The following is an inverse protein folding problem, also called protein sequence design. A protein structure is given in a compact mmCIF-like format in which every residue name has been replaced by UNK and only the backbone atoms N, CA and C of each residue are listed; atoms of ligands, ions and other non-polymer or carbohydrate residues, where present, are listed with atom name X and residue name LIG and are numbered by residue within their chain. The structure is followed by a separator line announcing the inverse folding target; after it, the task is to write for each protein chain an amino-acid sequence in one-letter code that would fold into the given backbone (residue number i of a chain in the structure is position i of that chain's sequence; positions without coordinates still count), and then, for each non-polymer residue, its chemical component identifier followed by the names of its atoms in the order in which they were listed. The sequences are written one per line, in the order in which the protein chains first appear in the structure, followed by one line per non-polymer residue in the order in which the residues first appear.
data_IF_801560345145
#
_entry.id   IF_801560345145
#
_cell.length_a   1.000
_cell.length_b   1.000
_cell.length_c   1.000
_cell.angle_alpha   90.00
_cell.angle_beta   90.00
_cell.angle_gamma   90.00
#
_symmetry.space_group_name_H-M   'P 1'
#
loop_
_entity.id
_entity.type
_entity.pdbx_description
1 polymer ?
#
# COMPACT_ATOMS: atom_id res chain seq x y z
N UNK A 1 -25.83 -32.21 16.63
CA UNK A 1 -25.56 -33.37 16.64
C UNK A 1 -25.81 -34.22 18.82
N UNK A 2 -24.95 -33.99 19.49
CA UNK A 2 -25.13 -34.46 20.78
C UNK A 2 -25.79 -34.26 21.39
N UNK A 3 -26.60 -32.88 21.14
CA UNK A 3 -27.95 -32.47 21.88
C UNK A 3 -28.99 -33.15 20.55
N UNK A 4 -28.88 -33.67 19.68
CA UNK A 4 -30.10 -34.04 18.44
C UNK A 4 -30.64 -32.72 17.68
N UNK A 5 -30.10 -31.64 18.08
CA UNK A 5 -30.83 -30.44 17.28
C UNK A 5 -30.33 -30.82 15.33
N UNK A 6 -30.96 -31.35 15.09
CA UNK A 6 -30.84 -32.42 13.69
C UNK A 6 -31.17 -31.21 12.60
N UNK A 7 -32.37 -30.77 13.01
CA UNK A 7 -33.19 -29.42 12.29
C UNK A 7 -32.15 -28.20 11.87
N UNK A 8 -31.26 -28.03 13.10
CA UNK A 8 -30.69 -26.35 12.82
C UNK A 8 -28.85 -26.97 12.22
N UNK A 9 -28.81 -28.41 12.09
CA UNK A 9 -27.16 -28.81 11.60
C UNK A 9 -27.58 -27.96 10.02
N UNK A 10 -28.28 -28.13 9.13
CA UNK A 10 -28.50 -27.53 7.77
C UNK A 10 -28.03 -25.90 7.92
N UNK A 11 -29.06 -25.39 8.55
CA UNK A 11 -28.43 -23.46 8.83
C UNK A 11 -26.96 -23.82 9.32
N UNK A 12 -26.35 -24.28 10.63
CA UNK A 12 -24.81 -24.03 10.61
C UNK A 12 -23.98 -24.20 9.56
N UNK A 13 -24.46 -25.70 9.05
CA UNK A 13 -23.55 -25.60 7.88
C UNK A 13 -23.25 -24.28 6.75
N UNK A 14 -24.37 -24.03 6.26
CA UNK A 14 -25.12 -23.12 5.57
C UNK A 14 -24.12 -21.70 5.92
N UNK A 15 -24.84 -21.62 7.42
CA UNK A 15 -23.91 -20.06 7.78
C UNK A 15 -22.60 -20.18 7.90
N UNK A 16 -22.01 -21.28 8.63
CA UNK A 16 -20.61 -21.42 8.24
C UNK A 16 -19.81 -21.22 6.83
N UNK A 17 -20.86 -21.92 5.96
CA UNK A 17 -19.95 -21.77 4.38
C UNK A 17 -20.02 -20.12 3.86
N UNK A 18 -21.49 -19.53 4.46
CA UNK A 18 -21.61 -17.69 4.47
C UNK A 18 -20.32 -17.24 4.68
N UNK A 19 -20.10 -17.43 5.79
CA UNK A 19 -18.65 -17.08 6.69
C UNK A 19 -17.58 -17.41 5.99
N UNK A 20 -17.10 -18.42 5.70
CA UNK A 20 -16.37 -18.32 5.15
C UNK A 20 -15.62 -17.62 3.71
N UNK A 21 -17.16 -17.89 2.99
CA UNK A 21 -16.95 -17.17 1.72
C UNK A 21 -17.14 -15.86 2.01
N UNK A 22 -17.12 -15.13 2.89
CA UNK A 22 -16.99 -13.65 3.15
C UNK A 22 -16.21 -13.20 2.94
N UNK A 23 -16.58 -11.69 1.44
CA UNK A 23 -15.70 -10.68 0.88
C UNK A 23 -14.53 -10.63 2.06
N UNK A 24 -14.49 -10.21 3.31
CA UNK A 24 -14.34 -9.73 4.55
C UNK A 24 -13.14 -10.35 5.09
N UNK A 25 -13.52 -11.63 4.89
CA UNK A 25 -12.59 -12.75 5.66
C UNK A 25 -11.78 -13.05 4.81
N UNK A 26 -11.97 -13.18 3.54
CA UNK A 26 -10.53 -13.25 2.61
C UNK A 26 -10.22 -12.44 2.43
N UNK A 27 -10.30 -11.21 2.17
CA UNK A 27 -9.69 -10.01 2.47
C UNK A 27 -8.78 -9.72 3.71
N UNK A 28 -9.32 -9.29 4.46
CA UNK A 28 -8.41 -9.21 6.01
C UNK A 28 -7.58 -11.12 6.40
N UNK A 29 -7.71 -12.33 5.62
CA UNK A 29 -7.05 -13.19 5.64
C UNK A 29 -5.55 -12.55 4.72
N UNK A 30 -6.01 -12.42 3.74
CA UNK A 30 -4.70 -12.15 2.38
C UNK A 30 -3.67 -10.53 3.55
N UNK A 31 -4.81 -9.55 3.80
CA UNK A 31 -4.54 -8.00 4.02
C UNK A 31 -3.21 -8.65 5.41
N UNK A 32 -3.91 -9.78 6.55
CA UNK A 32 -2.77 -9.73 7.64
C UNK A 32 -2.04 -10.55 7.69
N UNK A 33 -1.36 -11.21 6.83
CA UNK A 33 -0.33 -11.81 5.82
C UNK A 33 0.93 -10.64 5.70
N UNK A 34 0.08 -10.17 4.44
CA UNK A 34 0.99 -9.02 3.95
C UNK A 34 1.26 -7.92 3.94
N UNK A 35 0.05 -7.75 5.93
CA UNK A 35 0.67 -6.27 6.98
C UNK A 35 1.82 -7.08 7.71
N UNK A 36 2.11 -8.64 8.15
CA UNK A 36 2.97 -9.06 8.78
C UNK A 36 4.01 -8.79 7.94
N UNK A 37 4.28 -9.04 6.65
CA UNK A 37 5.39 -8.69 6.13
C UNK A 37 6.04 -7.13 5.67
N UNK A 38 5.12 -6.39 5.36
CA UNK A 38 4.89 -5.03 5.69
C UNK A 38 6.24 -4.49 6.73
N UNK A 39 4.85 -4.77 7.77
CA UNK A 39 5.72 -4.59 9.34
C UNK A 39 7.35 -5.21 9.65
N UNK A 40 8.18 -5.64 8.68
CA UNK A 40 9.32 -6.87 8.92
C UNK A 40 10.13 -6.87 8.56
N UNK A 41 9.61 -6.26 6.69
CA UNK A 41 10.82 -6.15 6.10
C UNK A 41 11.89 -5.28 6.01
N UNK A 42 12.25 -4.80 7.34
CA UNK A 42 13.32 -4.01 7.94
C UNK A 42 14.22 -4.98 8.33
N UNK A 43 14.23 -6.61 8.68
CA UNK A 43 14.84 -7.55 8.88
C UNK A 43 14.28 -8.65 7.87
N UNK A 44 15.39 -8.94 6.81
CA UNK A 44 15.45 -9.90 6.17
C UNK A 44 15.42 -11.61 6.75
N UNK A 45 15.99 -11.92 8.02
CA UNK A 45 15.68 -12.54 8.25
C UNK A 45 14.34 -13.52 9.12
N UNK A 46 13.53 -11.99 9.34
CA UNK A 46 12.52 -12.48 10.06
C UNK A 46 11.31 -12.79 8.96
N UNK A 47 11.59 -12.16 7.67
CA UNK A 47 10.74 -11.83 6.28
C UNK A 47 11.11 -13.49 6.25
N UNK A 48 12.08 -13.80 5.91
CA UNK A 48 11.90 -15.05 5.42
C UNK A 48 11.42 -16.20 6.35
N UNK A 49 11.39 -15.91 7.89
CA UNK A 49 10.82 -16.54 8.83
C UNK A 49 9.15 -16.67 8.40
N UNK A 50 8.89 -15.62 8.41
CA UNK A 50 7.57 -15.44 7.74
C UNK A 50 6.92 -15.60 6.58
N UNK A 51 7.60 -15.97 5.86
CA UNK A 51 7.45 -16.75 4.41
C UNK A 51 7.67 -17.84 4.34
N UNK A 52 8.40 -18.86 5.27
CA UNK A 52 8.67 -19.79 5.50
C UNK A 52 7.34 -20.99 5.84
N UNK A 53 6.36 -19.96 7.45
CA UNK A 53 5.14 -19.55 7.97
C UNK A 53 4.00 -19.86 7.14
N UNK A 54 3.84 -19.04 6.09
CA UNK A 54 2.89 -18.99 5.25
C UNK A 54 2.94 -19.76 3.56
N UNK A 55 4.13 -21.02 4.21
CA UNK A 55 4.42 -21.58 3.17
C UNK A 55 4.92 -21.45 1.97
N UNK A 56 5.93 -20.53 2.10
CA UNK A 56 6.35 -19.57 0.63
C UNK A 56 5.21 -18.51 -0.14
N UNK A 57 3.82 -18.01 0.45
CA UNK A 57 3.17 -17.74 -0.21
C UNK A 57 1.90 -18.85 -1.16
N UNK A 58 2.45 -19.96 -1.24
CA UNK A 58 1.95 -21.11 -2.28
C UNK A 58 0.04 -21.07 -1.86
N UNK A 59 -0.15 -21.14 -0.11
CA UNK A 59 -1.48 -21.31 -0.38
C UNK A 59 -2.19 -20.03 -0.64
N UNK A 60 -1.68 -18.64 -0.68
CA UNK A 60 -2.60 -17.33 -0.69
C UNK A 60 -2.80 -17.97 -2.39
N UNK A 61 -1.44 -18.10 -3.21
CA UNK A 61 -1.24 -18.49 -4.56
C UNK A 61 -3.04 -19.35 -4.64
N UNK A 62 -2.85 -20.41 -4.01
CA UNK A 62 -3.82 -21.11 -4.28
C UNK A 62 -5.88 -20.60 -4.19
N UNK A 63 -5.78 -20.07 -2.74
CA UNK A 63 -6.93 -18.95 -2.10
C UNK A 63 -7.01 -18.05 -3.71
N UNK A 64 -6.21 -17.46 -4.65
CA UNK A 64 -6.39 -16.62 -5.60
C UNK A 64 -7.05 -17.08 -6.50
N UNK A 65 -6.98 -18.67 -6.78
CA UNK A 65 -7.22 -19.44 -8.08
C UNK A 65 -8.84 -19.55 -7.12
N UNK A 66 -9.03 -20.24 -5.90
CA UNK A 66 -10.38 -20.67 -5.20
C UNK A 66 -11.55 -19.10 -5.28
N UNK A 67 -11.17 -17.83 -5.43
CA UNK A 67 -12.03 -16.72 -5.45
C UNK A 67 -12.01 -16.41 -6.67
N UNK A 68 -11.28 -16.68 -7.60
CA UNK A 68 -11.42 -16.54 -9.16
C UNK A 68 -12.51 -17.34 -9.43
N UNK A 69 -12.70 -18.93 -9.11
CA UNK A 69 -13.58 -19.40 -9.10
C UNK A 69 -15.14 -19.05 -8.79
N UNK A 70 -15.41 -18.91 -7.73
CA UNK A 70 -16.36 -18.85 -6.84
C UNK A 70 -17.04 -17.23 -6.72
N UNK A 71 -18.04 -17.45 -6.09
CA UNK A 71 -19.41 -16.45 -5.80
C UNK A 71 -18.64 -15.37 -4.17
N UNK A 72 -18.03 -14.66 -4.27
CA UNK A 72 -18.49 -13.62 -2.91
C UNK A 72 -19.43 -13.64 -2.75
N UNK A 73 -19.22 -13.87 -0.75
CA UNK A 73 -20.45 -13.43 -0.16
C UNK A 73 -20.68 -11.85 0.26
N UNK A 74 -21.18 -11.17 0.36
CA UNK A 74 -20.94 -9.98 1.09
C UNK A 74 -22.14 -10.09 1.89
N UNK A 75 -21.56 -9.94 2.97
CA UNK A 75 -22.52 -10.10 4.51
C UNK A 75 -22.43 -8.69 5.41
N UNK A 76 -21.69 -7.42 4.52
CA UNK A 76 -21.73 -5.95 5.30
C UNK A 76 -23.56 -6.06 5.34
N UNK A 77 -23.98 -5.07 6.34
CA UNK A 77 -25.32 -4.29 6.83
C UNK A 77 -25.63 -3.13 6.08
N UNK A 78 -26.39 -3.14 4.98
CA UNK A 78 -26.11 -1.97 4.07
C UNK A 78 -27.39 -1.72 4.48
N UNK A 79 -28.65 -2.11 5.18
CA UNK A 79 -29.54 -1.55 4.83
C UNK A 79 -29.54 -0.48 6.78
N UNK A 80 -28.80 -0.58 7.45
CA UNK A 80 -27.82 0.28 8.63
C UNK A 80 -27.95 1.65 7.85
N UNK A 81 -27.32 1.41 6.63
CA UNK A 81 -26.32 3.14 6.25
C UNK A 81 -26.94 3.82 5.85
N UNK A 82 -26.65 5.14 6.05
CA UNK A 82 -27.26 6.34 5.03
C UNK A 82 -27.53 6.43 4.03
N UNK A 83 -28.66 6.84 3.35
CA UNK A 83 -29.14 6.65 1.96
C UNK A 83 -28.27 7.34 1.62
N UNK A 84 -26.81 8.52 1.73
CA UNK A 84 -26.37 9.19 1.37
C UNK A 84 -25.20 8.25 0.80
N UNK A 85 -24.95 6.78 1.49
CA UNK A 85 -23.88 6.06 1.67
C UNK A 85 -24.26 5.05 1.33
N UNK A 86 -24.53 4.62 0.39
CA UNK A 86 -25.26 3.28 0.34
C UNK A 86 -24.70 2.01 0.28
N UNK A 87 -23.33 2.30 -0.25
CA UNK A 87 -22.39 1.14 -0.34
C UNK A 87 -20.83 2.14 0.47
N UNK A 88 -19.95 1.02 0.80
CA UNK A 88 -18.82 1.99 1.45
C UNK A 88 -18.30 2.66 -0.01
N UNK A 89 -18.22 2.10 -1.06
CA UNK A 89 -17.87 2.62 -2.72
C UNK A 89 -18.13 4.18 -3.02
N UNK A 90 -19.39 4.08 -2.59
CA UNK A 90 -20.31 5.32 -3.07
C UNK A 90 -20.58 6.24 -2.07
N UNK A 91 -20.45 7.71 -2.38
CA UNK A 91 -20.61 9.14 -1.14
C UNK A 91 -21.26 9.81 -2.16
N UNK A 92 -22.93 9.81 -1.79
CA UNK A 92 -23.58 10.72 -2.71
C UNK A 92 -23.26 12.52 -2.67
N UNK A 93 -22.82 12.19 -1.12
CA UNK A 93 -22.41 13.88 -1.36
C UNK A 93 -20.92 14.70 -1.42
N UNK A 94 -20.15 13.52 -2.09
CA UNK A 94 -18.96 14.14 -2.68
C UNK A 94 -18.70 14.08 -3.96
N UNK A 95 -19.61 14.20 -4.56
CA UNK A 95 -20.10 14.97 -6.18
C UNK A 95 -20.68 15.89 -6.09
N UNK A 96 -20.78 16.88 -7.37
CA UNK A 96 -21.72 17.82 -7.44
C UNK A 96 -22.74 17.46 -6.97
N UNK A 97 -23.73 18.62 -6.37
CA UNK A 97 -25.02 18.26 -6.14
C UNK A 97 -25.81 18.11 -7.54
N UNK A 98 -26.28 17.08 -8.30
CA UNK A 98 -27.31 16.83 -9.16
C UNK A 98 -28.69 16.32 -8.38
N UNK A 99 -29.69 17.36 -8.85
CA UNK A 99 -31.04 17.12 -8.16
C UNK A 99 -31.30 15.48 -8.08
N UNK A 100 -31.61 14.92 -7.27
CA UNK A 100 -32.02 13.64 -6.65
C UNK A 100 -32.27 12.97 -7.65
N UNK A 101 -32.30 12.22 -8.68
CA UNK A 101 -33.54 11.16 -9.62
C UNK A 101 -33.52 10.05 -8.36
N UNK A 102 -34.36 9.69 -8.33
CA UNK A 102 -34.57 8.43 -6.65
C UNK A 102 -34.37 7.40 -7.59
N UNK A 103 -33.15 6.65 -7.14
CA UNK A 103 -32.86 5.54 -7.14
C UNK A 103 -31.44 4.80 -8.61
N UNK A 104 -30.54 4.87 -8.19
CA UNK A 104 -29.95 4.13 -9.49
C UNK A 104 -30.23 2.46 -9.27
N UNK A 105 -29.58 1.97 -10.73
CA UNK A 105 -30.48 0.88 -11.20
C UNK A 105 -29.47 0.22 -9.87
N UNK A 106 -30.06 -0.77 -9.17
CA UNK A 106 -29.23 -1.43 -8.20
C UNK A 106 -28.52 -2.97 -9.06
N UNK A 107 -28.81 -3.46 -9.72
CA UNK A 107 -28.17 -4.68 -10.44
C UNK A 107 -26.78 -4.67 -11.04
N UNK A 108 -26.32 -3.38 -11.75
CA UNK A 108 -24.93 -3.89 -12.53
C UNK A 108 -24.15 -3.49 -11.45
N UNK A 109 -24.45 -2.66 -10.33
CA UNK A 109 -23.18 -2.00 -9.31
C UNK A 109 -22.76 -3.38 -8.31
N UNK A 110 -23.63 -4.47 -8.02
CA UNK A 110 -23.19 -5.33 -7.15
C UNK A 110 -22.03 -6.42 -8.06
N UNK A 111 -22.38 -6.42 -9.21
CA UNK A 111 -21.76 -7.52 -10.54
C UNK A 111 -20.28 -7.05 -10.26
N UNK A 112 -19.94 -5.44 -10.86
CA UNK A 112 -18.88 -4.89 -10.78
C UNK A 112 -18.32 -5.09 -9.17
N UNK A 113 -18.84 -4.73 -8.58
CA UNK A 113 -18.07 -4.79 -6.88
C UNK A 113 -17.73 -5.97 -6.87
N UNK A 114 -18.33 -7.05 -6.61
CA UNK A 114 -17.75 -8.33 -6.40
C UNK A 114 -16.54 -8.61 -7.61
N UNK A 115 -16.37 -8.17 -8.75
CA UNK A 115 -15.59 -8.45 -9.48
C UNK A 115 -14.20 -7.77 -9.54
N UNK A 116 -14.59 -6.30 -8.92
CA UNK A 116 -13.49 -5.54 -8.29
C UNK A 116 -12.90 -6.45 -6.85
N UNK A 117 -13.60 -6.75 -6.21
CA UNK A 117 -13.15 -7.56 -4.82
C UNK A 117 -12.43 -8.66 -4.93
N UNK A 118 -12.87 -9.12 -6.02
CA UNK A 118 -12.02 -10.53 -6.39
C UNK A 118 -10.63 -10.01 -6.77
N UNK A 119 -10.95 -8.96 -7.95
CA UNK A 119 -9.37 -8.70 -8.38
C UNK A 119 -8.31 -8.06 -7.45
N UNK A 120 -8.72 -7.04 -6.11
CA UNK A 120 -8.12 -6.82 -5.50
C UNK A 120 -7.43 -8.36 -4.53
N UNK A 121 -8.55 -8.74 -3.84
CA UNK A 121 -7.63 -10.23 -3.20
C UNK A 121 -7.60 -10.85 -3.78
N UNK A 122 -7.57 -11.04 -4.72
CA UNK A 122 -6.49 -12.42 -5.93
C UNK A 122 -5.16 -11.29 -5.98
N UNK A 123 -5.20 -10.29 -6.66
CA UNK A 123 -3.96 -9.75 -6.85
C UNK A 123 -2.78 -9.30 -5.38
N UNK A 124 -3.63 -8.89 -4.30
CA UNK A 124 -2.88 -8.85 -3.30
C UNK A 124 -2.40 -10.59 -2.62
N UNK A 125 -3.52 -11.62 -3.01
CA UNK A 125 -3.31 -13.03 -2.66
C UNK A 125 -1.30 -13.55 -3.23
N UNK A 126 -1.36 -12.92 -4.23
CA UNK A 126 0.27 -13.36 -5.04
C UNK A 126 1.22 -12.54 -4.55
N UNK A 127 1.24 -11.34 -3.92
CA UNK A 127 2.37 -10.76 -3.35
C UNK A 127 3.01 -11.25 -2.43
N UNK A 128 2.64 -12.75 -1.60
CA UNK A 128 3.45 -12.97 -0.59
C UNK A 128 4.94 -14.02 -1.25
N UNK A 129 4.17 -14.79 -2.59
CA UNK A 129 4.70 -15.43 -3.57
C UNK A 129 5.81 -14.96 -4.57
N UNK A 130 5.18 -13.74 -4.94
CA UNK A 130 6.53 -12.75 -5.67
C UNK A 130 7.02 -12.14 -4.84
N UNK A 131 7.06 -11.81 -3.41
CA UNK A 131 8.37 -11.57 -2.73
C UNK A 131 9.38 -12.72 -2.66
N UNK A 132 8.35 -13.68 -2.51
CA UNK A 132 9.72 -14.69 -1.59
C UNK A 132 10.31 -15.27 -3.70
N UNK A 133 9.73 -15.46 -4.30
CA UNK A 133 10.49 -16.14 -5.91
C UNK A 133 11.42 -14.62 -6.55
N UNK A 134 11.13 -13.26 -6.00
CA UNK A 134 12.06 -12.13 -6.25
C UNK A 134 13.02 -12.24 -5.57
N UNK A 135 13.05 -12.76 -4.16
CA UNK A 135 14.28 -12.92 -3.43
C UNK A 135 14.97 -14.29 -4.04
N UNK A 136 14.69 -15.24 -4.01
CA UNK A 136 15.16 -16.85 -4.66
C UNK A 136 15.82 -16.31 -6.46
N UNK A 137 15.03 -15.91 -6.86
CA UNK A 137 15.68 -15.03 -8.38
C UNK A 137 16.89 -14.29 -7.98
N UNK A 138 17.88 -13.64 -7.03
CA UNK A 138 18.48 -12.86 -6.67
C UNK A 138 20.11 -13.57 -6.93
N UNK A 139 20.32 -15.04 -6.43
CA UNK A 139 21.27 -14.98 -6.29
C UNK A 139 21.81 -16.07 -7.98
N UNK A 140 20.97 -16.23 -8.71
CA UNK A 140 21.16 -16.70 -9.74
C UNK A 140 21.21 -15.46 -10.99
N UNK A 141 20.63 -14.35 -11.35
CA UNK A 141 21.20 -13.12 -11.73
C UNK A 141 22.10 -12.42 -11.51
N UNK A 142 22.68 -12.70 -10.38
CA UNK A 142 24.41 -12.43 -10.04
C UNK A 142 25.14 -13.51 -10.75
N UNK A 143 24.93 -14.59 -10.65
CA UNK A 143 25.84 -15.77 -11.36
C UNK A 143 25.87 -15.70 -12.39
N UNK A 144 24.96 -15.53 -13.29
CA UNK A 144 24.90 -15.59 -14.53
C UNK A 144 25.41 -14.41 -15.31
N UNK A 145 26.00 -13.34 -14.86
CA UNK A 145 27.11 -12.55 -15.04
C UNK A 145 28.33 -12.93 -14.93
N UNK A 146 28.40 -14.41 -14.43
CA UNK A 146 30.17 -14.41 -14.11
C UNK A 146 29.91 -16.34 -15.05
N UNK A 147 29.06 -17.28 -15.13
CA UNK A 147 29.44 -18.40 -16.00
C UNK A 147 27.97 -19.07 -15.83
N UNK A 148 28.06 -19.66 -17.84
CA UNK A 148 27.13 -20.46 -17.97
C UNK A 148 27.09 -21.17 -18.39
N UNK A 149 26.68 -21.87 -17.08
CA UNK A 149 26.57 -23.75 -16.63
C UNK A 149 25.46 -24.02 -15.93
N UNK A 150 24.11 -24.95 -16.48
CA UNK A 150 22.69 -24.58 -15.95
C UNK A 150 22.75 -25.42 -15.03
N UNK A 151 21.85 -24.85 -14.01
CA UNK A 151 21.09 -25.49 -12.89
C UNK A 151 19.58 -25.35 -13.13
N UNK A 152 19.35 -26.71 -13.64
CA UNK A 152 18.00 -26.69 -14.16
C UNK A 152 16.71 -26.62 -13.04
N UNK A 153 17.16 -26.24 -11.86
CA UNK A 153 16.23 -25.25 -10.74
C UNK A 153 15.64 -24.22 -10.88
N UNK A 154 16.66 -23.54 -10.96
CA UNK A 154 16.68 -21.90 -11.47
C UNK A 154 15.71 -21.22 -12.38
N UNK A 155 15.39 -21.84 -13.50
CA UNK A 155 14.74 -21.73 -14.78
C UNK A 155 13.19 -21.40 -14.10
N UNK A 156 12.79 -22.66 -13.28
CA UNK A 156 11.36 -22.57 -12.78
C UNK A 156 10.99 -21.92 -11.82
N UNK A 157 11.75 -20.91 -11.10
CA UNK A 157 11.56 -19.88 -10.26
C UNK A 157 11.17 -18.79 -11.34
N UNK A 158 12.45 -18.59 -11.87
CA UNK A 158 12.04 -16.87 -12.83
C UNK A 158 10.93 -16.83 -14.03
N UNK A 159 10.46 -18.36 -14.22
CA UNK A 159 9.29 -18.39 -14.95
C UNK A 159 8.46 -18.47 -14.06
N UNK A 160 8.25 -19.11 -12.81
CA UNK A 160 6.79 -18.92 -11.79
C UNK A 160 7.01 -17.28 -11.71
N UNK A 161 7.57 -16.26 -11.33
CA UNK A 161 7.82 -15.45 -11.44
C UNK A 161 6.53 -14.37 -12.65
N UNK A 162 7.26 -14.80 -13.76
CA UNK A 162 6.47 -14.31 -15.11
C UNK A 162 5.19 -14.65 -14.96
N UNK A 163 5.13 -15.99 -14.62
CA UNK A 163 3.57 -16.25 -15.03
C UNK A 163 3.07 -15.77 -13.74
N UNK A 164 3.03 -15.73 -12.75
CA UNK A 164 2.24 -14.42 -11.52
C UNK A 164 2.70 -13.22 -12.06
N UNK A 165 3.58 -12.46 -12.96
CA UNK A 165 3.29 -11.23 -13.59
C UNK A 165 2.31 -10.98 -14.37
N UNK A 166 2.11 -11.70 -15.11
CA UNK A 166 0.86 -11.96 -16.48
C UNK A 166 -0.65 -12.27 -15.84
N UNK A 167 -0.50 -13.05 -14.76
CA UNK A 167 -1.67 -12.87 -13.46
C UNK A 167 -1.86 -11.46 -12.80
N UNK A 168 -1.10 -11.24 -12.46
CA UNK A 168 -1.26 -9.58 -12.05
C UNK A 168 -1.55 -8.52 -12.56
N UNK A 169 -0.73 -8.88 -13.90
CA UNK A 169 -1.20 -7.55 -14.81
C UNK A 169 -2.58 -8.07 -15.59
N UNK A 170 -2.90 -8.68 -16.17
CA UNK A 170 -4.91 -9.51 -16.28
C UNK A 170 -5.46 -8.65 -15.40
N UNK A 171 -5.32 -8.88 -13.89
CA UNK A 171 -5.71 -8.35 -13.02
C UNK A 171 -5.49 -7.01 -12.60
N UNK A 172 -4.80 -6.13 -13.05
CA UNK A 172 -4.83 -4.88 -13.33
C UNK A 172 -5.80 -4.49 -14.45
N UNK A 173 -6.28 -5.44 -15.67
CA UNK A 173 -6.45 -4.74 -16.89
C UNK A 173 -6.15 -4.66 -18.00
N UNK A 174 -4.42 -5.32 -18.08
CA UNK A 174 -3.95 -5.00 -19.40
C UNK A 174 -2.68 -6.24 -19.31
N UNK A 175 -2.48 -6.14 -20.28
CA UNK A 175 -1.59 -7.03 -21.07
C UNK A 175 0.18 -7.06 -20.39
N UNK A 176 0.66 -8.13 -19.97
CA UNK A 176 1.95 -7.74 -19.64
C UNK A 176 3.04 -6.25 -20.53
N UNK A 177 2.85 -6.49 -22.04
CA UNK A 177 3.55 -5.76 -22.36
C UNK A 177 3.07 -4.00 -22.41
N UNK A 178 1.72 -4.11 -22.38
CA UNK A 178 0.96 -2.76 -22.26
C UNK A 178 1.38 -2.39 -20.83
N UNK A 179 1.50 -3.33 -19.74
CA UNK A 179 1.76 -2.42 -18.55
C UNK A 179 3.10 -1.89 -18.61
N UNK A 180 4.42 -2.64 -19.40
CA UNK A 180 5.55 -2.33 -19.58
C UNK A 180 5.42 -0.84 -19.67
N UNK A 181 4.87 -1.13 -20.99
CA UNK A 181 5.03 0.41 -21.96
C UNK A 181 4.20 1.54 -20.57
N UNK A 182 3.13 0.88 -20.19
CA UNK A 182 2.90 2.30 -18.99
C UNK A 182 3.41 2.41 -18.25
N UNK A 183 4.29 2.15 -17.44
CA UNK A 183 5.07 2.05 -16.22
C UNK A 183 6.68 2.93 -17.06
N UNK A 184 7.35 2.43 -18.00
CA UNK A 184 8.39 3.15 -18.76
C UNK A 184 7.79 4.80 -18.98
N UNK A 185 7.02 4.44 -19.93
CA UNK A 185 6.49 6.32 -20.04
C UNK A 185 6.36 6.86 -18.97
N UNK A 186 5.95 6.14 -17.68
CA UNK A 186 5.66 7.33 -16.75
C UNK A 186 6.95 7.75 -16.43
N UNK A 187 7.93 6.72 -15.99
CA UNK A 187 9.84 6.90 -15.63
C UNK A 187 10.08 8.15 -16.23
N UNK A 188 9.71 7.77 -17.50
CA UNK A 188 10.26 8.93 -19.07
C UNK A 188 9.72 10.59 -18.90
N UNK A 189 8.49 10.42 -18.13
CA UNK A 189 7.22 11.87 -18.14
C UNK A 189 6.75 11.64 -18.99
N UNK A 190 6.55 10.91 -20.13
CA UNK A 190 5.80 10.98 -21.69
C UNK A 190 4.22 10.85 -20.84
N UNK A 191 4.03 10.36 -19.77
CA UNK A 191 2.64 10.56 -19.18
C UNK A 191 2.56 10.48 -17.87
N UNK A 192 1.58 11.24 -17.28
CA UNK A 192 1.03 11.79 -16.05
C UNK A 192 0.86 10.52 -15.18
N UNK A 193 1.21 10.74 -14.03
CA UNK A 193 0.84 9.69 -12.60
C UNK A 193 -0.57 9.43 -12.58
N UNK A 194 -1.31 10.67 -12.74
CA UNK A 194 -2.79 10.46 -12.73
C UNK A 194 -3.47 9.33 -13.89
N UNK A 195 -2.79 8.88 -14.74
CA UNK A 195 -3.37 7.85 -15.53
C UNK A 195 -2.90 6.49 -15.19
N UNK A 196 -2.40 6.14 -13.78
CA UNK A 196 -2.19 5.00 -12.63
C UNK A 196 -3.51 4.59 -11.91
N UNK A 197 -4.75 6.21 -11.52
CA UNK A 197 -5.62 6.21 -11.02
C UNK A 197 -5.33 5.96 -9.81
N UNK A 198 -6.75 5.17 -9.40
CA UNK A 198 -6.24 4.22 -8.04
C UNK A 198 -5.67 2.97 -7.26
N UNK A 199 -5.44 2.61 -8.41
CA UNK A 199 -4.34 1.56 -8.01
C UNK A 199 -2.98 2.02 -8.63
N UNK A 200 -2.35 3.03 -7.90
CA UNK A 200 -1.17 3.46 -8.74
C UNK A 200 -0.01 2.30 -7.55
N UNK A 201 -0.32 1.92 -6.23
CA UNK A 201 0.30 1.10 -5.26
C UNK A 201 0.72 -0.24 -6.26
N UNK A 202 -0.14 -0.51 -6.65
CA UNK A 202 -0.36 -2.16 -7.16
C UNK A 202 0.57 -2.17 -8.55
N UNK A 203 0.57 -0.70 -9.20
CA UNK A 203 1.43 -0.82 -10.35
C UNK A 203 2.80 -0.65 -9.90
N UNK A 204 3.27 0.55 -9.10
CA UNK A 204 4.38 0.09 -8.20
C UNK A 204 4.80 -0.84 -7.61
N UNK A 205 4.13 -2.28 -7.22
CA UNK A 205 3.91 -3.46 -6.80
C UNK A 205 5.04 -4.30 -8.23
N UNK A 206 3.89 -4.29 -8.84
CA UNK A 206 4.30 -4.66 -10.94
C UNK A 206 5.62 -4.49 -10.96
N UNK A 207 5.76 -3.30 -10.78
CA UNK A 207 7.05 -2.73 -11.56
C UNK A 207 8.77 -3.38 -10.45
N UNK A 208 8.03 -3.05 -9.36
CA UNK A 208 9.09 -3.89 -8.25
C UNK A 208 10.03 -5.61 -8.70
N UNK A 209 8.13 -5.94 -9.03
CA UNK A 209 8.41 -7.50 -9.07
C UNK A 209 8.78 -7.51 -10.52
N UNK A 210 8.52 -6.85 -11.75
CA UNK A 210 9.22 -6.74 -12.90
C UNK A 210 10.55 -6.08 -13.12
N UNK A 211 11.28 -5.61 -12.07
CA UNK A 211 12.48 -5.37 -11.78
C UNK A 211 13.04 -6.65 -11.31
N UNK A 212 12.81 -7.31 -10.78
CA UNK A 212 13.24 -8.44 -10.11
C UNK A 212 13.24 -9.92 -10.47
N UNK A 213 12.47 -10.21 -11.59
CA UNK A 213 12.49 -10.98 -12.68
C UNK A 213 13.29 -11.09 -13.53
N UNK A 214 13.52 -9.77 -13.79
CA UNK A 214 15.00 -9.06 -14.35
C UNK A 214 16.07 -8.18 -13.88
N UNK A 215 16.35 -8.78 -12.90
CA UNK A 215 17.79 -8.04 -11.84
C UNK A 215 19.29 -7.49 -12.86
N UNK A 216 18.94 -8.89 -13.59
CA UNK A 216 20.38 -8.49 -14.58
C UNK A 216 20.68 -6.93 -16.12
N UNK A 217 18.93 -6.79 -15.76
CA UNK A 217 18.88 -5.22 -17.00
C UNK A 217 18.78 -3.96 -16.15
N UNK A 218 20.46 -3.16 -16.25
CA UNK A 218 20.05 -1.65 -16.13
C UNK A 218 19.31 -0.86 -16.47
N UNK A 219 18.40 -1.01 -17.30
CA UNK A 219 17.30 -0.26 -17.56
C UNK A 219 16.41 -0.49 -16.92
N UNK A 220 15.58 -1.75 -16.31
CA UNK A 220 14.83 -2.07 -15.04
C UNK A 220 15.02 -1.27 -13.97
N UNK A 221 15.85 -1.34 -13.54
CA UNK A 221 16.66 -0.60 -12.17
C UNK A 221 16.23 1.04 -12.72
N UNK A 222 16.92 1.22 -13.66
CA UNK A 222 16.68 2.81 -13.58
C UNK A 222 14.86 3.25 -14.25
N UNK A 223 14.38 2.37 -14.61
CA UNK A 223 12.66 2.82 -14.81
C UNK A 223 12.62 2.71 -13.41
N UNK A 224 12.41 1.26 -12.69
CA UNK A 224 12.00 1.51 -11.17
C UNK A 224 12.24 3.06 -10.58
N UNK A 225 13.82 3.23 -10.41
CA UNK A 225 14.47 4.11 -9.90
C UNK A 225 13.90 5.41 -10.09
N UNK A 226 13.29 5.79 -11.52
CA UNK A 226 12.72 6.76 -11.81
C UNK A 226 11.77 7.21 -11.63
N UNK A 227 10.54 5.91 -10.92
CA UNK A 227 8.92 5.66 -11.37
C UNK A 227 9.18 5.95 -9.70
N UNK A 228 9.95 5.29 -8.63
CA UNK A 228 10.08 5.91 -7.10
C UNK A 228 10.06 7.29 -6.87
N UNK A 229 11.22 8.31 -7.55
CA UNK A 229 11.78 9.68 -7.19
C UNK A 229 10.25 10.05 -8.13
N UNK A 230 9.92 9.94 -9.18
CA UNK A 230 8.77 11.13 -9.50
C UNK A 230 7.32 11.21 -8.70
N UNK A 231 7.03 9.55 -8.67
CA UNK A 231 6.18 9.60 -7.60
C UNK A 231 5.83 9.80 -6.18
N UNK A 232 7.01 9.75 -5.68
CA UNK A 232 7.46 10.03 -4.54
C UNK A 232 7.43 11.37 -4.65
N UNK A 233 8.07 12.48 -5.40
CA UNK A 233 8.37 13.84 -4.82
C UNK A 233 7.50 14.74 -5.88
N UNK A 234 6.65 14.29 -7.11
CA UNK A 234 5.22 15.06 -7.52
C UNK A 234 4.16 15.06 -6.19
N UNK A 235 4.31 13.55 -5.05
CA UNK A 235 3.28 14.17 -3.99
C UNK A 235 3.88 15.05 -2.92
N UNK A 236 5.42 15.09 -2.33
CA UNK A 236 5.79 16.12 -2.02
C UNK A 236 5.36 17.55 -2.20
N UNK A 237 5.54 17.61 -3.60
CA UNK A 237 5.53 18.94 -4.00
C UNK A 237 3.92 19.57 -4.08
N UNK A 238 3.16 18.37 -4.45
CA UNK A 238 1.88 18.62 -4.39
C UNK A 238 1.07 19.54 -3.44
N UNK A 239 1.54 18.88 -1.96
CA UNK A 239 1.68 18.87 -0.40
C UNK A 239 2.43 20.27 -0.07
N UNK A 240 3.32 20.55 -1.04
CA UNK A 240 4.31 21.89 -0.25
C UNK A 240 3.30 23.09 -0.73
N UNK A 241 2.21 23.24 -1.70
CA UNK A 241 1.29 24.15 -2.04
C UNK A 241 -0.01 24.68 -1.32
N UNK A 242 -0.42 23.75 -0.46
CA UNK A 242 -1.32 23.75 0.02
C UNK A 242 -1.79 23.58 1.60
N UNK A 243 -2.55 24.44 2.50
CA UNK A 243 -3.08 24.12 3.42
C UNK A 243 -3.53 22.84 3.83
N UNK A 244 -2.98 21.82 5.05
CA UNK A 244 -3.05 20.80 5.67
C UNK A 244 -4.23 20.29 5.38
N UNK A 245 -5.39 20.94 5.43
CA UNK A 245 -6.40 19.85 5.48
C UNK A 245 -7.17 19.76 3.84
N UNK A 246 -6.24 19.96 3.00
CA UNK A 246 -6.21 19.13 1.14
C UNK A 246 -5.74 17.92 1.30
N UNK A 247 -4.87 17.54 2.04
CA UNK A 247 -3.40 16.55 1.76
C UNK A 247 -3.21 15.57 2.16
N UNK A 248 -4.72 15.43 2.97
CA UNK A 248 -4.33 14.01 3.54
C UNK A 248 -4.18 12.87 2.67
N UNK A 249 -5.05 12.74 1.59
CA UNK A 249 -4.78 11.72 0.32
C UNK A 249 -3.47 11.57 0.22
N UNK A 250 -2.23 12.48 -0.23
CA UNK A 250 -1.30 12.41 -0.93
C UNK A 250 -0.18 11.74 0.12
N UNK A 251 -0.55 12.22 1.51
CA UNK A 251 0.28 11.88 2.37
C UNK A 251 0.04 9.92 2.96
N UNK A 252 -1.65 9.84 2.80
CA UNK A 252 -1.48 8.20 2.81
C UNK A 252 -1.70 7.38 1.27
N UNK A 253 -1.19 7.63 0.19
CA UNK A 253 -0.73 7.53 -0.85
C UNK A 253 1.13 7.35 -0.07
N UNK A 254 1.31 8.36 0.02
CA UNK A 254 3.55 8.31 -0.17
C UNK A 254 3.77 7.14 1.37
N UNK A 255 2.72 6.80 2.28
CA UNK A 255 2.30 5.60 3.50
C UNK A 255 2.66 4.50 2.46
N UNK A 256 1.26 4.43 2.04
CA UNK A 256 1.28 2.95 1.16
C UNK A 256 2.94 3.09 0.39
N UNK A 257 3.08 4.12 -0.22
CA UNK A 257 4.01 3.74 -1.22
C UNK A 257 5.61 3.03 -0.45
N UNK A 258 5.76 3.68 0.65
CA UNK A 258 7.06 3.82 1.77
C UNK A 258 7.03 2.04 2.53
N UNK A 259 5.31 2.29 3.19
CA UNK A 259 5.58 0.61 3.65
C UNK A 259 5.29 -0.49 2.64
N UNK A 260 4.95 0.00 1.16
CA UNK A 260 4.92 -1.82 0.60
C UNK A 260 5.59 -1.72 -0.54
N UNK A 261 5.75 -1.05 -1.69
CA UNK A 261 6.65 -1.08 -2.86
C UNK A 261 7.86 -0.93 -2.68
N UNK A 262 7.94 -0.06 -1.76
CA UNK A 262 9.33 0.07 -1.27
C UNK A 262 10.19 -0.68 -0.49
N UNK A 263 9.11 -1.13 0.58
CA UNK A 263 9.51 -2.35 1.32
C UNK A 263 10.16 -3.88 0.57
N UNK A 264 9.35 -3.71 -0.41
CA UNK A 264 9.56 -5.18 -1.50
C UNK A 264 10.82 -5.07 -1.81
N UNK A 265 11.28 -3.94 -2.60
CA UNK A 265 12.32 -2.88 -3.29
C UNK A 265 13.63 -3.26 -2.24
N UNK A 266 13.14 -2.80 -1.25
CA UNK A 266 14.43 -3.01 -0.13
C UNK A 266 15.14 -4.44 0.15
N UNK A 267 13.62 -5.15 0.29
CA UNK A 267 14.16 -6.69 0.30
C UNK A 267 14.59 -7.09 -0.65
N UNK A 268 14.36 -6.87 -1.78
CA UNK A 268 15.18 -7.45 -2.96
C UNK A 268 16.78 -6.93 -3.16
N UNK A 269 16.77 -5.92 -2.50
CA UNK A 269 18.44 -4.80 -2.38
C UNK A 269 19.44 -5.17 -1.27
N UNK A 270 18.49 -6.15 -0.09
CA UNK A 270 18.71 -7.02 0.70
C UNK A 270 19.52 -8.36 0.34
N UNK A 271 18.46 -8.73 -0.47
CA UNK A 271 19.09 -10.59 -0.95
C UNK A 271 20.15 -10.27 -2.20
N UNK A 272 20.26 -8.74 -2.96
CA UNK A 272 20.76 -8.66 -3.53
C UNK A 272 22.45 -8.37 -2.57
N UNK A 273 22.62 -7.71 -1.82
CA UNK A 273 23.73 -7.11 -1.28
C UNK A 273 24.30 -8.70 -0.17
N UNK A 274 23.34 -9.54 0.43
CA UNK A 274 23.77 -10.73 0.78
C UNK A 274 23.93 -11.49 -0.11
N UNK A 275 24.00 -12.17 -1.43
CA UNK A 275 24.25 -12.80 -2.33
C UNK A 275 25.88 -12.37 -2.81
N UNK A 276 26.42 -11.35 -2.52
CA UNK A 276 27.66 -10.41 -2.84
C UNK A 276 28.65 -10.82 -1.82
N UNK A 277 28.16 -11.46 -0.32
CA UNK A 277 29.60 -10.90 0.19
C UNK A 277 30.14 -12.93 0.50
N UNK A 278 31.08 -12.71 0.39
CA UNK A 278 32.06 -14.29 0.02
C UNK A 278 31.22 -14.94 1.23
N UNK A 279 30.94 -15.82 1.24
CA UNK A 279 30.53 -17.08 1.94
C UNK A 279 31.73 -18.00 2.75
N UNK A 280 31.94 -17.44 4.28
CA UNK A 280 33.06 -17.87 4.64
C UNK A 280 33.04 -19.46 4.50
N UNK A 281 32.46 -20.48 4.25
CA UNK A 281 32.88 -21.48 3.52
C UNK A 281 33.31 -22.28 2.55
N UNK A 282 34.48 -21.74 2.41
CA UNK A 282 35.43 -22.98 1.30
C UNK A 282 37.32 -22.11 1.42
N UNK A 283 38.08 -22.33 2.43
CA UNK A 283 39.30 -22.29 0.97
C UNK A 283 39.53 -22.62 0.09
N UNK A 284 39.36 -22.13 -0.79
CA UNK A 284 40.17 -22.76 -2.61
C UNK A 284 40.58 -21.23 -2.74
N UNK A 285 41.57 -21.33 -2.84
CA UNK A 285 42.46 -20.13 -3.10
C UNK A 285 41.88 -19.70 -5.24
N UNK A 286 41.62 -18.57 -5.43
CA UNK A 286 40.89 -18.41 -6.76
C UNK A 286 41.37 -16.88 -6.56
N UNK A 287 41.54 -15.87 -7.58
CA UNK A 287 42.30 -14.70 -7.67
C UNK A 287 40.78 -13.77 -8.46
N UNK A 288 39.63 -14.22 -7.86
CA UNK A 288 38.42 -13.48 -8.64
C UNK A 288 37.53 -12.46 -7.67
N UNK A 289 37.94 -11.89 -6.43
CA UNK A 289 37.29 -11.26 -5.64
C UNK A 289 36.90 -9.65 -6.56
N UNK A 290 37.70 -9.50 -6.99
CA UNK A 290 37.68 -7.78 -8.10
C UNK A 290 36.78 -7.71 -8.87
N UNK A 291 36.22 -8.80 -9.25
CA UNK A 291 35.35 -8.34 -9.96
C UNK A 291 33.93 -7.87 -9.90
N UNK A 292 33.26 -8.39 -9.05
CA UNK A 292 32.06 -8.61 -8.36
C UNK A 292 31.44 -7.05 -8.09
N UNK A 293 32.64 -5.98 -7.56
CA UNK A 293 32.54 -5.08 -6.98
C UNK A 293 32.22 -3.73 -7.80
N UNK A 294 33.03 -3.84 -9.44
CA UNK A 294 32.89 -3.66 -10.74
C UNK A 294 31.49 -3.54 -11.75
N UNK A 295 30.97 -4.59 -11.29
CA UNK A 295 29.70 -5.22 -12.29
C UNK A 295 28.85 -3.91 -12.44
N UNK A 296 28.03 -3.43 -13.52
CA UNK A 296 27.17 -2.75 -13.84
C UNK A 296 25.80 -3.18 -13.08
N UNK A 297 25.43 -3.84 -12.87
CA UNK A 297 24.83 -4.50 -11.91
C UNK A 297 25.04 -3.98 -10.38
N UNK A 298 25.89 -4.07 -9.63
CA UNK A 298 26.61 -3.55 -8.73
C UNK A 298 26.55 -2.19 -8.64
N UNK A 299 26.47 -1.03 -9.40
CA UNK A 299 26.88 -0.01 -9.55
C UNK A 299 25.28 0.33 -9.21
N UNK A 300 24.06 -0.18 -10.52
CA UNK A 300 22.76 -0.13 -10.29
C UNK A 300 21.99 -0.02 -8.98
N UNK A 301 22.50 -1.08 -8.26
CA UNK A 301 22.33 -1.57 -7.01
C UNK A 301 22.81 -0.46 -5.98
N UNK A 302 23.74 0.18 -5.99
CA UNK A 302 23.91 1.24 -5.44
C UNK A 302 23.60 2.99 -5.69
N UNK A 303 23.33 3.16 -6.92
CA UNK A 303 22.19 4.17 -7.44
C UNK A 303 21.04 4.04 -7.16
N UNK A 304 20.38 3.01 -6.88
CA UNK A 304 19.08 2.64 -6.41
C UNK A 304 19.39 2.85 -4.84
N UNK A 305 19.89 2.47 -4.16
CA UNK A 305 19.99 2.53 -2.72
C UNK A 305 20.35 3.94 -2.54
N UNK A 306 20.90 5.04 -3.12
CA UNK A 306 21.78 6.26 -3.30
C UNK A 306 20.33 7.14 -3.59
N UNK A 307 19.55 6.45 -4.74
CA UNK A 307 18.23 7.35 -4.75
C UNK A 307 17.30 7.29 -3.94
N UNK A 308 17.06 5.83 -3.50
CA UNK A 308 15.82 6.12 -2.67
C UNK A 308 16.18 6.89 -1.32
N UNK A 309 17.75 6.76 -0.57
CA UNK A 309 17.70 7.69 0.44
C UNK A 309 17.47 8.66 0.50
N UNK A 310 17.98 9.25 -0.70
CA UNK A 310 17.64 10.72 -0.94
C UNK A 310 16.18 11.26 -1.14
N UNK A 311 15.56 10.22 -1.89
CA UNK A 311 13.94 10.45 -2.09
C UNK A 311 13.51 10.61 -0.75
N UNK A 312 13.67 9.14 0.02
CA UNK A 312 12.84 9.28 2.09
C UNK A 312 13.62 10.56 2.42
N UNK A 313 14.42 11.33 2.46
CA UNK A 313 15.16 12.36 2.96
C UNK A 313 14.66 13.39 2.62
N UNK A 314 13.83 13.61 1.63
CA UNK A 314 13.05 14.96 1.09
C UNK A 314 11.43 14.20 1.75
N UNK A 315 10.93 13.18 1.78
CA UNK A 315 9.96 13.17 2.48
C UNK A 315 9.84 13.45 3.90
N UNK A 316 10.51 12.90 4.84
CA UNK A 316 11.23 13.47 6.31
C UNK A 316 11.88 14.46 6.39
N UNK A 317 11.91 15.71 5.97
CA UNK A 317 11.96 17.02 5.85
C UNK A 317 10.88 17.75 5.58
N UNK A 318 10.08 17.04 4.22
CA UNK A 318 8.65 17.58 4.68
C UNK A 318 7.93 17.15 6.00
N UNK A 319 7.86 16.03 6.37
CA UNK A 319 7.37 15.75 7.66
C UNK A 319 7.86 16.56 8.58
N UNK A 320 9.48 16.72 8.99
CA UNK A 320 9.86 17.34 9.67
C UNK A 320 9.35 18.74 10.07
N UNK A 321 9.52 19.21 8.89
CA UNK A 321 8.48 20.98 8.43
C UNK A 321 7.13 20.89 8.90
N UNK A 322 6.22 20.37 8.86
CA UNK A 322 4.63 19.51 9.11
C UNK A 322 4.94 19.95 11.00
N UNK A 323 5.84 19.16 11.57
CA UNK A 323 5.54 18.71 13.10
C UNK A 323 6.14 20.14 13.61
N UNK A 324 7.37 20.95 13.21
CA UNK A 324 7.77 22.15 13.60
C UNK A 324 6.95 22.98 13.73
N UNK A 325 5.66 23.06 13.59
CA UNK A 325 4.71 24.05 13.67
C UNK A 325 4.23 24.08 14.95
N UNK A 326 3.89 25.33 15.79
CA UNK A 326 3.52 25.08 16.72
C UNK A 326 2.26 24.85 16.86
N UNK A 327 1.25 23.95 17.95
CA UNK A 327 0.12 23.47 18.10
C UNK A 327 -0.65 24.25 18.05
N UNK A 328 -0.80 25.35 18.29
CA UNK A 328 -1.66 26.66 18.43
C UNK A 328 -1.96 27.17 17.65
N UNK A 329 -0.89 27.19 16.55
CA UNK A 329 -0.88 27.78 15.30
C UNK A 329 -1.45 26.67 14.23
N UNK A 330 -0.98 25.46 14.72
CA UNK A 330 -1.66 24.59 13.43
C UNK A 330 -3.29 24.24 13.84
N UNK A 331 -3.88 24.74 15.49
CA UNK A 331 -4.97 24.86 15.29
C UNK A 331 -5.57 25.74 15.05
N UNK A 332 -5.42 27.26 14.66
CA UNK A 332 -5.75 28.35 14.29
C UNK A 332 -5.34 27.84 13.11
N UNK A 333 -4.69 27.67 12.22
CA UNK A 333 -4.75 27.09 10.73
C UNK A 333 -5.93 26.39 10.38
N UNK A 334 -5.85 25.34 10.93
CA UNK A 334 -7.23 24.68 11.00
C UNK A 334 -8.43 25.10 11.06
N UNK A 335 -8.53 25.75 11.82
CA UNK A 335 -10.08 26.66 12.75
C UNK A 335 -10.10 27.51 11.47
N UNK A 336 -9.08 28.52 10.97
CA UNK A 336 -9.50 29.69 9.66
C UNK A 336 -9.32 28.70 8.70
N UNK A 337 -9.28 27.63 8.05
CA UNK A 337 -9.22 26.57 6.86
C UNK A 337 -11.08 26.40 6.65
N UNK A 338 -11.57 25.65 7.79
CA UNK A 338 -12.97 25.59 8.44
C UNK A 338 -13.66 27.11 8.43
N UNK A 339 -13.24 28.03 8.82
CA UNK A 339 -14.20 29.55 8.93
C UNK A 339 -13.83 29.98 7.58
N UNK A 340 -12.95 29.77 6.70
CA UNK A 340 -13.14 30.55 5.28
C UNK A 340 -14.52 30.57 4.61
N UNK A 341 -14.82 31.86 4.79
CA UNK A 341 -16.26 32.43 4.21
C UNK A 341 -16.46 32.41 2.60
N UNK A 342 -15.37 32.19 2.04
CA UNK A 342 -15.63 32.09 0.48
C UNK A 342 -16.34 30.90 -0.37
N UNK A 343 -16.52 30.12 0.66
CA UNK A 343 -17.83 29.15 0.00
C UNK A 343 -19.03 28.82 0.68
N UNK A 344 -19.92 29.28 0.43
CA UNK A 344 -21.05 29.58 1.05
C UNK A 344 -21.78 27.83 0.93
N UNK A 345 -20.88 26.86 1.34
CA UNK A 345 -21.31 25.47 0.90
C UNK A 345 -20.05 24.63 1.65
N UNK A 346 -18.92 25.54 2.45
CA UNK A 346 -17.87 24.61 2.95
C UNK A 346 -18.14 24.46 4.44
N UNK A 347 -17.35 23.58 5.02
CA UNK A 347 -17.41 22.53 6.44
C UNK A 347 -17.73 23.52 7.31
N UNK A 348 -17.01 24.76 7.63
CA UNK A 348 -18.00 25.98 8.16
C UNK A 348 -19.06 26.02 8.56
N UNK A 349 -19.84 25.97 7.92
CA UNK A 349 -21.33 26.00 7.66
C UNK A 349 -21.93 25.24 8.90
N UNK A 350 -21.29 23.55 8.07
CA UNK A 350 -21.83 22.81 9.24
C UNK A 350 -21.71 22.90 10.81
N UNK A 351 -20.24 23.00 11.25
CA UNK A 351 -19.76 23.61 12.35
C UNK A 351 -20.53 24.75 13.00
N UNK A 352 -21.08 26.16 12.17
CA UNK A 352 -21.79 27.07 12.54
C UNK A 352 -23.21 26.39 12.78
N UNK A 353 -23.83 25.78 11.84
CA UNK A 353 -24.81 25.38 12.16
C UNK A 353 -25.54 24.27 13.69
N UNK A 354 -23.88 23.20 13.80
CA UNK A 354 -24.26 22.70 14.79
C UNK A 354 -23.89 23.52 16.22
N UNK A 355 -23.19 24.35 16.30
CA UNK A 355 -22.70 25.87 17.12
C UNK A 355 -23.96 26.39 17.55
N UNK A 356 -24.94 26.66 16.61
CA UNK A 356 -26.28 27.55 16.79
C UNK A 356 -27.37 26.25 17.23
N UNK A 357 -26.79 25.30 17.11
CA UNK A 357 -27.80 23.81 17.64
C UNK A 357 -27.71 24.10 18.88
N UNK A 358 -26.58 23.89 19.06
CA UNK A 358 -26.15 23.37 20.77
C UNK A 358 -26.60 24.77 21.15
N UNK A 359 -26.33 26.21 20.83
CA UNK A 359 -26.95 27.05 21.59
C UNK A 359 -28.67 27.55 22.28
N UNK A 360 -29.15 26.73 21.31
CA UNK A 360 -30.68 26.91 21.14
C UNK A 360 -31.30 25.65 21.85
N UNK A 361 -30.21 24.21 22.11
CA UNK A 361 -31.16 23.31 22.44
C UNK A 361 -31.60 23.57 24.03
N UNK A 362 -32.45 23.40 24.39
CA UNK A 362 -33.13 22.83 25.73
C UNK A 362 -33.25 21.29 26.19
N UNK A 363 -32.99 21.37 27.50
CA UNK A 363 -32.85 19.75 28.02
C UNK A 363 -34.41 18.84 28.01
N UNK A 364 -35.29 19.81 27.68
CA UNK A 364 -36.83 19.20 27.43
C UNK A 364 -37.21 18.91 26.52
N UNK A 365 -36.14 19.16 25.21
CA UNK A 365 -36.49 18.53 23.92
C UNK A 365 -35.43 17.68 23.92
N UNK A 366 -34.86 17.45 23.88
CA UNK A 366 -33.78 15.98 23.54
C UNK A 366 -33.05 15.04 24.77
N UNK A 367 -33.75 15.63 25.98
CA UNK A 367 -33.52 14.80 27.29
C UNK A 367 -32.26 14.91 27.40
N UNK A 368 -32.22 14.92 28.80
CA UNK A 368 -30.58 14.96 29.85
C UNK A 368 -29.15 14.48 29.17
N UNK A 369 -29.06 13.00 29.21
CA UNK A 369 -28.24 12.80 28.71
C UNK A 369 -27.58 13.16 26.97
N UNK A 370 -28.65 13.34 26.49
CA UNK A 370 -28.31 14.36 24.86
C UNK A 370 -28.06 15.54 25.09
N UNK A 371 -29.01 16.70 26.33
CA UNK A 371 -28.25 17.42 26.23
C UNK A 371 -26.91 17.76 27.41
N UNK A 372 -26.62 16.95 27.76
CA UNK A 372 -25.20 17.08 28.46
C UNK A 372 -24.06 16.59 27.80
N UNK A 373 -24.38 15.72 26.93
CA UNK A 373 -23.39 15.49 25.76
C UNK A 373 -23.26 16.37 24.67
N UNK A 374 -24.60 17.29 23.98
CA UNK A 374 -23.77 18.55 23.41
C UNK A 374 -23.46 19.45 24.00
N UNK A 375 -23.50 19.66 25.08
CA UNK A 375 -22.75 20.90 25.88
C UNK A 375 -21.32 20.54 26.20
N UNK A 376 -20.95 19.36 26.31
CA UNK A 376 -19.74 19.09 25.99
C UNK A 376 -18.80 18.86 25.19
N UNK A 377 -19.23 19.25 23.88
CA UNK A 377 -18.99 19.10 22.48
C UNK A 377 -18.76 21.17 22.28
N UNK A 378 -17.39 21.29 21.76
CA UNK A 378 -17.28 22.78 21.00
C UNK A 378 -16.22 22.37 20.00
N UNK A 379 -16.18 23.12 18.45
CA UNK A 379 -15.26 23.02 17.58
C UNK A 379 -13.73 23.18 17.96
N UNK A 380 -13.25 24.48 18.89
CA UNK A 380 -11.97 24.38 19.04
C UNK A 380 -11.32 23.14 19.65
N UNK A 381 -11.77 22.42 20.33
CA UNK A 381 -11.53 21.13 21.41
C UNK A 381 -11.70 20.06 20.36
N UNK A 382 -12.34 19.74 19.00
CA UNK A 382 -12.73 19.11 18.38
C UNK A 382 -11.32 19.57 16.92
N UNK A 383 -10.69 20.54 16.75
CA UNK A 383 -10.44 21.05 16.02
C UNK A 383 -8.60 20.52 16.51
N UNK A 384 -8.45 20.83 17.84
CA UNK A 384 -7.62 20.63 18.67
C UNK A 384 -7.23 18.83 18.68
N UNK A 385 -8.28 17.93 19.06
CA UNK A 385 -8.26 16.68 18.83
C UNK A 385 -8.19 15.86 17.41
N UNK A 386 -8.56 16.80 16.12
CA UNK A 386 -8.15 16.89 15.28
C UNK A 386 -6.54 16.62 14.90
N UNK A 387 -5.72 18.08 15.10
CA UNK A 387 -4.53 18.45 14.47
C UNK A 387 -4.11 17.25 15.73
N UNK A 388 -4.15 17.24 16.53
CA UNK A 388 -3.28 16.11 17.78
C UNK A 388 -3.06 14.48 16.76
N UNK A 389 -4.37 14.48 16.91
CA UNK A 389 -4.28 12.84 15.67
C UNK A 389 -3.43 12.61 14.82
N UNK A 390 -3.57 14.13 13.58
CA UNK A 390 -2.76 13.98 12.55
C UNK A 390 -1.51 14.22 12.85
N UNK A 391 -1.09 14.71 13.89
CA UNK A 391 0.57 14.89 14.39
C UNK A 391 1.37 13.72 15.08
N UNK A 392 0.02 12.84 15.19
CA UNK A 392 0.73 11.67 15.87
C UNK A 392 0.65 10.64 14.44
N UNK A 393 -0.23 10.72 13.48
CA UNK A 393 0.02 9.87 12.49
C UNK A 393 1.50 10.45 11.45
N UNK A 394 1.73 11.91 11.71
CA UNK A 394 2.77 12.23 10.86
C UNK A 394 3.90 11.78 11.29
N UNK A 395 3.93 11.52 12.82
CA UNK A 395 5.40 11.49 13.71
C UNK A 395 5.42 9.67 13.36
N UNK A 396 4.36 8.86 13.70
CA UNK A 396 4.34 7.67 13.22
C UNK A 396 4.99 7.50 12.05
N UNK A 397 4.49 8.21 10.92
CA UNK A 397 4.82 8.24 9.71
C UNK A 397 6.61 8.43 9.44
N UNK A 398 7.40 9.48 10.03
CA UNK A 398 8.22 9.56 10.53
C UNK A 398 9.63 8.68 10.55
N UNK A 399 8.38 7.65 11.90
CA UNK A 399 9.51 7.16 12.15
C UNK A 399 9.72 5.80 10.94
N UNK A 400 8.63 5.09 10.42
CA UNK A 400 8.84 4.67 9.05
C UNK A 400 9.70 5.19 8.51
N UNK A 401 9.91 6.69 7.69
CA UNK A 401 11.14 6.81 7.17
C UNK A 401 12.52 6.95 7.66
N UNK A 402 12.59 6.87 9.16
CA UNK A 402 13.55 6.84 9.36
C UNK A 402 14.36 5.45 9.69
N UNK A 403 13.52 4.52 9.90
CA UNK A 403 13.86 3.46 9.77
C UNK A 403 14.41 3.06 8.60
N UNK A 404 13.62 3.24 7.41
CA UNK A 404 13.90 3.00 5.88
C UNK A 404 15.24 3.12 5.47
N UNK A 405 14.95 4.34 5.76
CA UNK A 405 16.67 5.25 5.32
C UNK A 405 17.74 4.28 6.50
N UNK A 406 17.61 4.22 7.13
CA UNK A 406 18.51 3.60 8.42
C UNK A 406 18.89 1.83 7.25
N UNK A 407 18.19 1.33 7.45
CA UNK A 407 17.88 0.47 7.05
C UNK A 407 18.78 0.57 5.06
N UNK A 408 18.80 1.42 4.73
CA UNK A 408 19.23 1.56 2.90
C UNK A 408 20.92 2.19 3.18
N UNK A 409 20.75 2.99 4.45
CA UNK A 409 22.66 3.56 4.42
C UNK A 409 23.04 2.38 5.26
N UNK A 410 22.87 1.47 5.83
CA UNK A 410 23.43 -0.11 6.57
C UNK A 410 24.11 -0.59 4.89
N UNK A 411 22.69 -0.77 4.07
CA UNK A 411 23.04 -1.36 3.08
C UNK A 411 23.92 -0.77 2.09
N UNK A 412 24.07 0.22 1.50
CA UNK A 412 25.36 1.66 1.05
C UNK A 412 26.55 0.94 1.66
N UNK A 413 26.47 0.98 3.43
CA UNK A 413 28.03 0.66 3.78
C UNK A 413 28.59 -0.56 3.63
N UNK A 414 27.56 -1.90 3.28
CA UNK A 414 27.91 -3.53 3.13
C UNK A 414 28.35 -3.45 1.79
N UNK A 415 27.74 -2.93 0.52
CA UNK A 415 28.37 -2.56 -0.40
C UNK A 415 29.59 -1.60 -0.85
N UNK A 416 29.61 -0.89 0.18
CA UNK A 416 30.90 0.24 0.21
C UNK A 416 32.38 -1.30 0.36
N UNK A 417 31.77 -2.19 1.08
CA UNK A 417 33.00 -3.16 1.97
C UNK A 417 33.11 -4.61 0.82
N UNK A 418 32.40 -4.85 0.25
CA UNK A 418 32.48 -5.87 -1.17
C UNK A 418 32.92 -5.24 -2.17
#
# INVERSE_FOLDING_TARGET
YRHRNYSKVIEFVLFKQRLQHSNQYQAARVEASVLQLKQNADSFEEEERILENLKSGVQLVELSNEIGSRTLKFNEDMQTRPWWTPCPEKNYLLGPFEEISYCPPKENVKEEREENMKRAIQRKSLLPRMIYLSIQCTPTALKESVETNGSGGDIDVCEELKCLLEDYTKMLGCSLSDAVEMITEISQGARTSESLGSNLVDWLNFAVFWNAWSLSSQEHWHVLNSLFERLILDRVRSMGSSDMSYCYSDVQVLVQIITEPLAWHSLIIQACTRSSLPSGKKKKKNQHSDQLSSSPISQAIKDSIQLLCSTIQDVSNWLLNQLNNPEDGQVEGFLTTLKRDGNAAGPGQILGVLESFIASSEESEVGNRIFQALKSWNTADTARKTVMAQQRVLREFLQICESKRKLLETLKQQMSHV
#
